data_IF_328409966666
#
_entry.id   IF_328409966666
#
_cell.length_a   1.000
_cell.length_b   1.000
_cell.length_c   1.000
_cell.angle_alpha   90.00
_cell.angle_beta   90.00
_cell.angle_gamma   90.00
#
_symmetry.space_group_name_H-M   'P 1'
#
loop_
_entity.id
_entity.type
_entity.pdbx_description
1 polymer ?
#
# COMPACT_ATOMS: atom_id res chain seq x y z
N UNK A 1 -13.86 1.10 2.65
CA UNK A 1 -13.05 1.64 2.72
C UNK A 1 -11.99 0.80 3.50
N UNK A 2 -10.52 1.19 3.32
CA UNK A 2 -9.65 0.28 3.62
C UNK A 2 -9.36 0.20 4.71
N UNK A 3 -9.33 1.59 5.87
CA UNK A 3 -8.99 1.28 7.32
C UNK A 3 -10.07 -0.29 7.73
N UNK A 4 -11.39 0.57 7.31
CA UNK A 4 -12.14 -0.95 7.47
C UNK A 4 -11.62 -1.88 7.05
N UNK A 5 -11.02 -2.49 5.82
CA UNK A 5 -10.73 -3.27 5.23
C UNK A 5 -9.68 -4.23 6.53
N UNK A 6 -9.16 -3.20 6.96
CA UNK A 6 -7.38 -3.65 7.38
C UNK A 6 -8.16 -4.47 8.87
N UNK A 7 -9.24 -3.79 9.50
CA UNK A 7 -9.63 -4.09 10.50
C UNK A 7 -10.56 -5.18 10.64
N UNK A 8 -11.01 -5.45 9.83
CA UNK A 8 -11.64 -6.74 9.21
C UNK A 8 -11.36 -7.83 9.58
N UNK A 9 -9.98 -7.88 8.53
CA UNK A 9 -9.31 -8.86 8.45
C UNK A 9 -8.24 -9.16 9.56
N UNK A 10 -7.58 -8.09 10.00
CA UNK A 10 -6.99 -8.79 10.95
C UNK A 10 -5.65 -8.93 10.00
N UNK A 11 -5.21 -10.40 11.13
CA UNK A 11 -3.45 -11.29 10.26
C UNK A 11 -3.86 -12.05 9.40
N UNK A 12 -5.31 -11.83 8.66
CA UNK A 12 -6.21 -13.27 7.13
C UNK A 12 -6.24 -12.11 6.57
N UNK A 13 -5.07 -11.26 5.97
CA UNK A 13 -5.04 -10.47 4.91
C UNK A 13 -4.98 -10.75 3.82
N UNK A 14 -5.95 -11.01 2.56
CA UNK A 14 -6.11 -11.51 0.97
C UNK A 14 -4.73 -11.17 0.35
N UNK A 15 -4.52 -12.18 -0.32
CA UNK A 15 -3.73 -12.06 -1.18
C UNK A 15 -3.99 -10.30 -2.37
N UNK A 16 -2.96 -9.88 -2.61
CA UNK A 16 -2.39 -8.88 -3.04
C UNK A 16 -3.22 -7.26 -2.51
N UNK A 17 -3.88 -8.11 -0.87
CA UNK A 17 -4.16 -6.76 -0.12
C UNK A 17 -2.86 -5.84 -0.20
N UNK A 18 -1.72 -5.98 0.33
CA UNK A 18 -0.78 -5.20 0.14
C UNK A 18 -0.44 -4.69 -0.80
N UNK A 19 -0.11 -5.13 -1.85
CA UNK A 19 -0.19 -3.84 -2.90
C UNK A 19 -1.09 -3.07 -3.32
N UNK A 20 -2.52 -3.01 -2.86
CA UNK A 20 -3.67 -2.44 -2.86
C UNK A 20 -3.55 -1.11 -2.22
N UNK A 21 -3.13 -1.96 -1.04
CA UNK A 21 -2.74 -0.95 -0.02
C UNK A 21 -1.89 0.15 0.01
N UNK A 22 -0.61 -0.36 -0.44
CA UNK A 22 0.58 0.73 -1.10
C UNK A 22 0.06 2.08 -1.94
N UNK A 23 -0.69 1.57 -2.91
CA UNK A 23 -1.00 2.01 -3.86
C UNK A 23 -2.06 2.68 -3.59
N UNK A 24 -2.98 2.53 -2.68
CA UNK A 24 -4.10 3.63 -2.09
C UNK A 24 -3.32 4.72 -1.41
N UNK A 25 -2.71 4.17 -0.03
CA UNK A 25 -1.64 4.97 0.37
C UNK A 25 -1.22 6.11 -0.39
N UNK A 26 -0.64 5.81 -1.09
CA UNK A 26 0.29 6.47 -1.98
C UNK A 26 -0.43 7.38 -2.79
N UNK A 27 -1.62 7.46 -3.14
CA UNK A 27 -2.78 8.59 -3.72
C UNK A 27 -2.92 9.70 -3.19
N UNK A 28 -2.53 9.21 -1.76
CA UNK A 28 -3.15 10.17 -0.66
C UNK A 28 -1.99 11.44 -0.56
N UNK A 29 -0.64 10.98 -0.09
CA UNK A 29 0.64 11.56 -0.04
C UNK A 29 1.80 10.68 -0.41
N UNK A 30 2.98 11.26 0.00
CA UNK A 30 4.27 10.68 -0.68
C UNK A 30 4.69 9.58 1.12
N UNK A 31 4.96 8.72 0.92
CA UNK A 31 5.50 7.77 2.56
C UNK A 31 6.57 7.36 1.95
N UNK A 32 7.72 7.02 3.34
CA UNK A 32 8.63 6.24 3.65
C UNK A 32 8.30 4.51 3.50
N UNK A 33 8.84 3.73 2.99
CA UNK A 33 8.44 2.21 3.46
C UNK A 33 8.33 1.87 4.87
N UNK A 34 8.82 2.71 5.56
CA UNK A 34 9.05 2.70 7.39
C UNK A 34 7.41 3.29 7.33
N UNK A 35 7.05 4.43 6.84
CA UNK A 35 5.55 4.95 7.18
C UNK A 35 4.51 4.36 6.99
N UNK A 36 4.83 3.38 5.58
CA UNK A 36 3.78 2.66 4.99
C UNK A 36 3.39 1.44 6.09
N UNK A 37 4.16 0.66 6.72
CA UNK A 37 4.80 -0.25 7.49
C UNK A 37 3.86 0.36 8.70
N UNK A 38 4.08 1.51 9.13
CA UNK A 38 3.91 2.12 10.95
C UNK A 38 2.36 2.42 10.94
N UNK A 39 1.61 2.65 9.46
CA UNK A 39 0.16 3.29 9.29
C UNK A 39 -0.42 2.18 8.91
N UNK A 40 0.19 0.87 8.59
CA UNK A 40 -0.72 -0.31 8.86
C UNK A 40 -0.62 -0.80 9.62
N UNK A 41 0.03 -0.51 10.85
CA UNK A 41 -0.37 -1.30 12.21
C UNK A 41 -1.09 -0.42 12.64
N UNK A 42 -1.22 0.80 12.45
CA UNK A 42 -1.58 1.94 13.46
C UNK A 42 -3.24 1.44 13.21
N UNK A 43 -3.45 1.96 11.48
CA UNK A 43 -5.13 1.50 11.21
C UNK A 43 -5.77 0.53 11.72
N UNK A 44 -4.84 -0.67 11.93
CA UNK A 44 -5.39 -2.01 12.32
C UNK A 44 -5.39 -2.22 13.54
N UNK A 45 -4.87 -1.55 14.16
CA UNK A 45 -4.65 -1.56 16.27
C UNK A 45 -3.89 -2.80 16.23
N UNK A 46 -3.34 -2.82 15.81
CA UNK A 46 -2.02 -4.07 15.81
C UNK A 46 -2.48 -5.46 14.88
N UNK A 47 -3.68 -5.06 14.17
CA UNK A 47 -3.90 -7.02 13.94
C UNK A 47 -2.80 -6.88 12.97
N UNK A 48 -2.64 -6.17 11.90
CA UNK A 48 -2.05 -6.27 10.60
C UNK A 48 -0.61 -5.54 11.07
N UNK A 49 0.49 -6.45 10.58
CA UNK A 49 2.01 -6.24 10.79
C UNK A 49 2.18 -6.22 9.74
N UNK A 50 2.79 -5.93 8.63
CA UNK A 50 3.01 -6.07 7.54
C UNK A 50 4.89 -6.34 7.76
N UNK A 51 5.65 -6.84 7.40
CA UNK A 51 7.24 -6.98 7.79
C UNK A 51 7.89 -5.90 6.51
N UNK A 52 8.80 -5.59 6.80
CA UNK A 52 10.05 -5.29 6.20
C UNK A 52 10.14 -6.02 4.42
N UNK A 53 10.22 -7.63 5.06
CA UNK A 53 10.37 -8.65 4.13
C UNK A 53 8.94 -8.83 3.02
N UNK A 54 8.06 -8.25 3.67
CA UNK A 54 6.98 -7.98 2.42
C UNK A 54 6.75 -6.91 1.81
N UNK A 55 6.88 -5.89 2.48
CA UNK A 55 6.68 -4.13 1.76
C UNK A 55 8.19 -4.04 0.90
N UNK A 56 9.33 -4.00 1.07
CA UNK A 56 10.31 -3.56 0.66
C UNK A 56 9.80 -4.66 -0.87
N UNK A 57 9.96 -5.81 -0.91
CA UNK A 57 10.70 -6.41 -2.24
C UNK A 57 9.17 -6.05 -2.98
N UNK A 58 7.83 -5.78 -2.24
CA UNK A 58 6.78 -5.28 -2.68
C UNK A 58 7.08 -3.88 -3.76
N UNK A 59 7.28 -3.35 -3.00
CA UNK A 59 7.62 -1.72 -3.30
C UNK A 59 8.90 -1.95 -4.74
N UNK A 60 9.75 -2.73 -4.60
CA UNK A 60 10.33 -3.20 -5.90
C UNK A 60 9.84 -3.51 -6.73
N UNK A 61 9.00 -4.31 -6.43
CA UNK A 61 8.00 -4.70 -8.18
C UNK A 61 7.04 -3.48 -8.55
N UNK A 62 6.13 -2.64 -7.57
CA UNK A 62 6.17 -1.55 -8.26
C UNK A 62 6.66 -0.25 -8.87
N UNK A 63 8.31 0.20 -8.46
CA UNK A 63 8.46 0.35 -9.02
C UNK A 63 8.93 0.29 -10.38
N UNK A 64 9.46 -1.29 -10.71
CA UNK A 64 9.81 -2.16 -11.85
C UNK A 64 8.34 -1.83 -12.74
N UNK A 65 7.34 -1.89 -12.30
CA UNK A 65 6.18 -1.86 -13.69
C UNK A 65 5.63 -0.68 -13.22
N UNK A 66 6.34 0.65 -12.52
CA UNK A 66 6.33 2.17 -12.95
C UNK A 66 5.16 2.69 -12.61
N UNK A 67 4.33 2.07 -11.57
CA UNK A 67 3.04 2.46 -10.72
C UNK A 67 3.69 3.22 -9.89
N UNK A 68 4.83 3.45 -9.42
CA UNK A 68 5.13 4.58 -8.08
C UNK A 68 6.88 4.72 -8.91
N UNK A 69 6.47 5.77 -7.88
CA UNK A 69 8.62 6.53 -7.95
C UNK A 69 9.02 6.84 -7.02
N UNK A 70 10.45 6.54 -6.61
CA UNK A 70 11.13 6.90 -5.69
C UNK A 70 11.17 8.19 -5.97
N UNK A 71 11.27 9.53 -4.89
CA UNK A 71 11.40 10.73 -4.06
C UNK A 71 12.27 11.09 -3.24
N UNK A 72 12.55 11.78 -2.91
CA UNK A 72 13.76 13.11 -1.92
C UNK A 72 13.23 12.08 -1.05
N UNK A 73 14.35 11.51 0.24
CA UNK A 73 14.25 11.62 1.89
C UNK A 73 13.73 9.75 1.77
N UNK A 74 13.72 8.98 0.35
CA UNK A 74 13.49 7.52 0.98
C UNK A 74 11.56 7.36 0.72
N UNK A 75 11.16 8.72 0.01
CA UNK A 75 9.55 8.27 0.07
C UNK A 75 9.34 8.04 -1.77
N UNK A 76 8.19 7.19 -1.47
CA UNK A 76 7.46 7.21 -3.22
C UNK A 76 6.28 7.80 -2.89
N UNK A 77 6.06 8.00 -4.64
CA UNK A 77 4.88 8.81 -4.94
C UNK A 77 4.23 7.89 -5.72
N UNK A 78 2.77 8.16 -5.82
CA UNK A 78 2.42 6.87 -6.65
C UNK A 78 2.45 8.01 -8.83
N UNK A 79 2.19 7.02 -9.60
CA UNK A 79 2.67 7.85 -10.89
C UNK A 79 0.92 7.92 -11.20
N UNK A 80 0.72 8.50 -12.72
CA UNK A 80 -0.48 8.24 -13.14
C UNK A 80 -0.97 6.82 -13.40
N UNK A 81 -0.32 5.93 -13.86
CA UNK A 81 -0.30 4.49 -14.22
C UNK A 81 -0.82 3.62 -13.13
N UNK A 82 -0.34 4.08 -11.51
CA UNK A 82 -0.48 3.72 -10.54
C UNK A 82 -1.77 3.97 -10.02
N UNK A 83 -2.48 5.41 -10.33
CA UNK A 83 -3.83 5.90 -9.63
C UNK A 83 -4.21 5.42 -10.67
N UNK A 84 -4.28 4.74 -11.86
CA UNK A 84 -5.59 4.34 -12.94
C UNK A 84 -5.21 2.92 -12.54
N UNK A 85 -4.60 2.16 -12.07
CA UNK A 85 -4.59 0.70 -11.45
C UNK A 85 -5.69 0.67 -10.10
N UNK A 86 -5.10 1.66 -9.31
CA UNK A 86 -5.92 1.79 -7.91
C UNK A 86 -7.12 1.89 -8.14
N UNK A 87 -7.83 3.12 -9.16
CA UNK A 87 -8.77 2.95 -9.68
C UNK A 87 -9.59 1.73 -10.00
N UNK A 88 -9.13 1.09 -10.76
CA UNK A 88 -9.73 -0.01 -11.42
C UNK A 88 -9.57 -1.61 -10.58
N UNK A 89 -9.24 -1.29 -9.28
CA UNK A 89 -9.09 -2.43 -8.36
C UNK A 89 -10.42 -1.77 -7.55
N UNK A 90 -10.69 -0.34 -7.14
CA UNK A 90 -11.86 -0.10 -6.48
C UNK A 90 -12.91 -0.70 -7.27
N UNK A 91 -13.43 -0.06 -8.63
CA UNK A 91 -14.42 -0.40 -9.07
C UNK A 91 -14.66 -2.01 -9.03
N UNK A 92 -14.11 -2.69 -9.40
CA UNK A 92 -13.84 -4.06 -9.33
C UNK A 92 -14.07 -4.59 -8.32
N UNK A 93 -13.83 -4.45 -6.69
CA UNK A 93 -14.28 -4.34 -5.72
C UNK A 93 -16.05 -4.05 -5.11
N UNK A 94 -16.23 -2.85 -5.73
CA UNK A 94 -17.33 -2.48 -5.38
C UNK A 94 -18.54 -3.25 -6.06
#
# INVERSE_FOLDING_TARGET
MLSEWVQRVGSSVPRGFSRFYILDMLKKKQYTGKELIDSAIKQSDGKWKPSPGLIYPLLGRLLDEKLIQETTGGKYKITKKGSATTDDLETINN
#
